data_IF_310424208427
#
_entry.id   IF_310424208427
#
_cell.length_a   1.000
_cell.length_b   1.000
_cell.length_c   1.000
_cell.angle_alpha   90.00
_cell.angle_beta   90.00
_cell.angle_gamma   90.00
#
_symmetry.space_group_name_H-M   'P 1'
#
loop_
_entity.id
_entity.type
_entity.pdbx_description
1 polymer ?
#
# COMPACT_ATOMS: atom_id res chain seq x y z
N UNK A 1 -22.54 11.96 10.78
CA UNK A 1 -22.71 10.61 10.65
C UNK A 1 -23.71 10.18 9.34
N UNK A 2 -25.07 10.63 9.28
CA UNK A 2 -26.10 10.65 8.98
C UNK A 2 -25.74 10.96 7.60
N UNK A 3 -25.13 12.06 7.28
CA UNK A 3 -25.09 13.01 5.89
C UNK A 3 -23.66 12.04 4.76
N UNK A 4 -22.52 11.59 5.74
CA UNK A 4 -21.69 11.01 4.86
C UNK A 4 -22.29 9.70 4.67
N UNK A 5 -23.11 8.86 5.00
CA UNK A 5 -24.09 7.45 4.68
C UNK A 5 -24.35 7.68 3.52
N UNK A 6 -25.45 9.02 3.61
CA UNK A 6 -25.93 9.17 2.56
C UNK A 6 -25.55 9.82 1.12
N UNK A 7 -24.72 10.60 1.36
CA UNK A 7 -23.66 11.00 0.16
C UNK A 7 -22.83 9.76 -0.18
N UNK A 8 -22.24 8.62 0.29
CA UNK A 8 -21.13 7.50 0.14
C UNK A 8 -22.62 7.11 -0.73
N UNK A 9 -23.77 6.46 -0.26
CA UNK A 9 -24.64 5.42 -0.87
C UNK A 9 -25.09 6.42 -2.47
N UNK A 10 -25.00 7.55 -2.05
CA UNK A 10 -25.64 8.23 -3.57
C UNK A 10 -24.71 8.35 -4.77
N UNK A 11 -23.45 8.65 -4.33
CA UNK A 11 -21.86 8.64 -5.15
C UNK A 11 -21.63 7.12 -5.46
N UNK A 12 -21.96 6.46 -5.01
CA UNK A 12 -21.86 4.71 -5.85
C UNK A 12 -23.36 4.59 -6.43
N UNK A 13 -24.00 5.07 -6.13
CA UNK A 13 -25.73 4.48 -7.29
C UNK A 13 -25.73 5.81 -8.39
N UNK A 14 -24.86 6.68 -8.83
CA UNK A 14 -25.07 7.86 -9.42
C UNK A 14 -24.12 8.30 -10.08
N UNK A 15 -24.17 8.94 -11.23
CA UNK A 15 -25.21 8.87 -12.35
C UNK A 15 -25.45 7.71 -12.62
N UNK A 16 -24.67 6.91 -12.71
CA UNK A 16 -24.92 5.22 -13.03
C UNK A 16 -24.29 4.39 -11.73
N UNK A 17 -24.64 3.00 -11.06
CA UNK A 17 -23.78 2.70 -10.45
C UNK A 17 -22.62 2.10 -10.79
N UNK A 18 -21.15 1.74 -10.15
CA UNK A 18 -20.08 1.55 -9.58
C UNK A 18 -19.09 2.85 -10.67
N UNK A 19 -17.87 2.19 -9.89
CA UNK A 19 -16.84 4.05 -9.98
C UNK A 19 -16.09 3.42 -11.12
N UNK A 20 -16.26 2.03 -12.27
CA UNK A 20 -14.79 2.17 -13.33
C UNK A 20 -15.79 2.03 -14.63
N UNK A 21 -15.28 1.99 -15.52
CA UNK A 21 -15.47 1.80 -16.66
C UNK A 21 -15.02 1.27 -17.76
N UNK A 22 -15.09 0.86 -18.75
CA UNK A 22 -14.47 -0.14 -19.86
C UNK A 22 -14.71 1.24 -21.19
N UNK A 23 -13.39 1.63 -21.80
CA UNK A 23 -13.57 2.15 -22.81
C UNK A 23 -12.49 2.07 -24.25
N UNK A 24 -13.20 2.21 -25.21
CA UNK A 24 -12.38 2.43 -26.18
C UNK A 24 -11.31 2.93 -26.73
N UNK A 25 -10.04 2.40 -26.70
CA UNK A 25 -9.05 3.26 -27.30
C UNK A 25 -8.45 3.27 -28.57
N UNK A 26 -9.23 2.81 -29.09
CA UNK A 26 -9.30 2.88 -30.89
C UNK A 26 -10.26 3.50 -31.57
N UNK A 27 -10.54 3.91 -32.53
CA UNK A 27 -11.41 4.07 -33.63
C UNK A 27 -12.62 3.17 -34.01
N UNK A 28 -13.48 3.58 -34.39
CA UNK A 28 -14.19 2.48 -34.52
C UNK A 28 -15.84 2.73 -35.18
N UNK A 29 -15.46 4.06 -35.84
CA UNK A 29 -16.52 4.67 -36.90
C UNK A 29 -16.56 4.26 -38.26
N UNK A 30 -15.88 3.47 -38.97
CA UNK A 30 -15.98 3.05 -40.44
C UNK A 30 -15.89 1.12 -40.60
N UNK A 31 -16.20 1.00 -41.35
CA UNK A 31 -16.10 -0.54 -42.03
C UNK A 31 -15.21 -1.21 -41.84
N UNK A 32 -13.82 -0.09 -41.98
CA UNK A 32 -12.38 -0.58 -42.25
C UNK A 32 -12.32 -0.31 -40.85
N UNK A 33 -12.34 0.40 -39.36
CA UNK A 33 -11.83 0.33 -38.48
C UNK A 33 -12.75 -1.09 -38.05
N UNK A 34 -13.67 -1.30 -38.01
CA UNK A 34 -14.37 -3.04 -37.49
C UNK A 34 -13.59 -3.50 -38.11
N UNK A 35 -13.19 -3.98 -39.13
CA UNK A 35 -12.32 -4.96 -39.81
C UNK A 35 -10.72 -5.49 -39.52
N UNK A 36 -10.02 -3.87 -38.44
CA UNK A 36 -8.93 -3.61 -38.28
C UNK A 36 -9.35 -4.44 -36.76
N UNK A 37 -10.27 -3.95 -35.66
CA UNK A 37 -10.43 -3.97 -34.40
C UNK A 37 -10.89 -5.69 -34.48
N UNK A 38 -11.82 -5.86 -35.19
CA UNK A 38 -12.21 -7.45 -35.36
C UNK A 38 -11.72 -8.43 -36.47
N UNK A 39 -13.27 -9.07 -37.12
CA UNK A 39 -12.68 -9.93 -38.21
C UNK A 39 -12.63 -9.03 -39.51
N UNK A 40 -11.58 -9.45 -40.42
CA UNK A 40 -10.47 -10.22 -40.52
C UNK A 40 -9.48 -9.80 -39.66
N UNK A 41 -9.42 -8.36 -39.57
CA UNK A 41 -7.58 -7.80 -38.85
C UNK A 41 -7.31 -8.53 -37.59
N UNK A 42 -7.97 -8.80 -36.67
CA UNK A 42 -7.71 -9.09 -35.55
C UNK A 42 -6.62 -10.59 -35.56
N UNK A 43 -7.12 -11.57 -36.80
CA UNK A 43 -6.01 -12.94 -36.85
C UNK A 43 -4.86 -12.26 -36.88
N UNK A 44 -4.49 -11.40 -37.40
CA UNK A 44 -3.15 -11.32 -37.32
C UNK A 44 -1.93 -10.82 -36.18
N UNK A 45 -2.36 -10.06 -35.26
CA UNK A 45 -2.13 -10.05 -33.69
C UNK A 45 -2.27 -11.33 -33.16
N UNK A 46 -3.43 -12.07 -33.19
CA UNK A 46 -3.29 -13.71 -32.68
C UNK A 46 -2.37 -14.10 -33.48
N UNK A 47 -1.95 -14.88 -34.30
CA UNK A 47 -0.63 -14.83 -35.23
C UNK A 47 0.70 -15.00 -34.43
N UNK A 48 1.05 -12.86 -34.38
CA UNK A 48 2.19 -13.05 -33.98
C UNK A 48 2.23 -13.09 -32.49
N UNK A 49 1.13 -13.15 -32.15
CA UNK A 49 1.63 -13.54 -30.19
C UNK A 49 1.25 -14.65 -30.02
N UNK A 50 0.92 -16.05 -30.76
CA UNK A 50 1.23 -17.15 -31.14
C UNK A 50 2.45 -17.91 -30.99
N UNK A 51 2.93 -16.65 -32.00
CA UNK A 51 4.69 -17.68 -32.73
C UNK A 51 5.67 -16.83 -31.38
N UNK A 52 4.98 -15.69 -30.60
CA UNK A 52 5.84 -14.69 -29.79
C UNK A 52 5.26 -14.33 -28.73
N UNK A 53 5.06 -14.75 -27.32
CA UNK A 53 3.92 -14.73 -26.53
C UNK A 53 4.40 -13.06 -26.24
N UNK A 54 5.50 -12.98 -26.11
CA UNK A 54 6.18 -11.47 -25.48
C UNK A 54 5.36 -10.14 -26.14
N UNK A 55 4.36 -10.49 -27.69
CA UNK A 55 4.07 -9.51 -28.15
C UNK A 55 2.58 -9.24 -27.86
N UNK A 56 2.27 -10.06 -26.91
CA UNK A 56 1.39 -9.70 -25.95
C UNK A 56 0.89 -8.11 -25.29
N UNK A 57 2.23 -7.97 -24.88
CA UNK A 57 2.61 -6.44 -24.27
C UNK A 57 2.61 -5.26 -25.38
N UNK A 58 2.49 -5.85 -26.83
CA UNK A 58 2.51 -4.83 -27.64
C UNK A 58 1.42 -4.31 -28.28
N UNK A 59 -0.04 -5.70 -28.42
CA UNK A 59 -0.76 -5.92 -29.16
C UNK A 59 -1.98 -5.50 -28.15
N UNK A 60 -2.06 -5.84 -27.21
CA UNK A 60 -2.65 -6.14 -26.05
C UNK A 60 -3.14 -5.05 -25.03
N UNK A 61 -3.68 -4.80 -24.36
CA UNK A 61 -3.70 -3.92 -22.97
C UNK A 61 -2.95 -4.45 -21.81
N UNK A 62 -2.40 -5.35 -21.86
CA UNK A 62 -1.83 -6.63 -20.85
C UNK A 62 -1.30 -5.54 -20.05
N UNK A 63 -0.20 -5.03 -21.03
CA UNK A 63 1.73 -4.08 -20.42
C UNK A 63 0.61 -2.86 -19.23
N UNK A 64 -0.19 -2.97 -19.28
CA UNK A 64 -0.85 -1.27 -18.49
C UNK A 64 -2.23 -2.14 -17.61
N UNK A 65 -2.52 -3.38 -17.46
CA UNK A 65 -3.72 -3.98 -16.97
C UNK A 65 -3.51 -4.42 -15.83
N UNK A 66 -3.98 -4.14 -14.09
CA UNK A 66 -3.61 -4.59 -13.07
C UNK A 66 -5.00 -5.47 -12.42
N UNK A 67 -5.01 -6.51 -12.01
CA UNK A 67 -6.31 -7.10 -11.08
C UNK A 67 -5.64 -6.93 -10.15
N UNK A 68 -6.89 -6.36 -8.98
CA UNK A 68 -7.24 -5.89 -8.21
C UNK A 68 -8.26 -7.10 -7.67
N UNK A 69 -7.57 -7.98 -6.75
CA UNK A 69 -8.14 -9.28 -5.97
C UNK A 69 -8.38 -9.50 -4.85
N UNK A 70 -9.78 -10.05 -4.00
CA UNK A 70 -10.27 -10.25 -3.12
C UNK A 70 -11.18 -11.48 -3.04
N UNK A 71 -11.02 -11.83 -2.01
CA UNK A 71 -11.80 -13.29 -1.61
C UNK A 71 -13.27 -12.05 -0.16
N UNK A 72 -12.67 -10.57 0.26
CA UNK A 72 -13.41 -10.62 0.62
C UNK A 72 -13.34 -10.93 2.46
N UNK A 73 -12.19 -11.68 3.11
CA UNK A 73 -12.33 -11.48 3.92
C UNK A 73 -11.99 -11.26 5.38
N UNK A 74 -11.07 -9.92 4.63
CA UNK A 74 -11.29 -8.60 5.82
C UNK A 74 -11.36 -7.25 5.45
N UNK A 75 -12.40 -6.98 4.62
CA UNK A 75 -12.79 -6.08 4.42
C UNK A 75 -12.70 -4.74 5.56
N UNK A 76 -11.86 -3.78 5.11
CA UNK A 76 -11.38 -2.72 6.17
C UNK A 76 -11.44 -3.18 7.65
N UNK A 77 -12.53 -2.51 8.34
CA UNK A 77 -12.35 -2.70 9.78
C UNK A 77 -13.32 -3.36 9.88
N UNK A 78 -14.39 -4.05 8.90
CA UNK A 78 -15.17 -4.25 9.16
C UNK A 78 -15.68 -5.82 8.98
N UNK A 79 -14.27 -6.91 8.60
CA UNK A 79 -13.78 -8.39 8.71
C UNK A 79 -14.45 -8.54 7.67
N UNK A 80 -14.90 -10.20 8.07
CA UNK A 80 -15.20 -11.14 6.72
C UNK A 80 -16.72 -10.93 6.37
N UNK A 81 -16.84 -10.08 5.28
CA UNK A 81 -17.96 -9.73 4.75
C UNK A 81 -18.50 -10.58 3.35
N UNK A 82 -17.65 -11.28 2.77
CA UNK A 82 -17.61 -11.93 1.69
C UNK A 82 -17.17 -11.27 0.37
N UNK A 83 -17.13 -11.91 -0.84
CA UNK A 83 -15.66 -11.58 -2.02
C UNK A 83 -17.04 -10.30 -2.67
N UNK A 84 -18.35 -10.53 -2.68
CA UNK A 84 -19.20 -9.89 -3.61
C UNK A 84 -19.15 -8.09 -2.62
N UNK A 85 -19.41 -7.94 -1.22
CA UNK A 85 -19.26 -7.03 -0.17
C UNK A 85 -17.76 -6.21 -0.61
N UNK A 86 -16.73 -6.58 -0.86
CA UNK A 86 -15.64 -6.18 -1.05
C UNK A 86 -16.03 -4.86 -2.36
N UNK A 87 -16.59 -6.07 -3.18
CA UNK A 87 -16.92 -5.01 -4.65
C UNK A 87 -16.24 -3.61 -4.55
N UNK A 88 -17.40 -2.64 -3.81
CA UNK A 88 -16.66 -1.27 -3.81
C UNK A 88 -15.23 -1.12 -3.34
N UNK A 89 -14.71 -1.76 -2.77
CA UNK A 89 -13.27 -1.27 -1.87
C UNK A 89 -12.36 -1.60 -3.30
N UNK A 90 -13.20 -2.49 -3.98
CA UNK A 90 -11.96 -3.12 -5.29
C UNK A 90 -12.03 -1.89 -5.95
N UNK A 91 -13.22 -1.88 -7.11
CA UNK A 91 -13.49 -0.36 -7.97
C UNK A 91 -13.04 0.78 -7.44
N UNK A 92 -12.90 0.88 -5.61
CA UNK A 92 -12.23 2.19 -5.47
C UNK A 92 -10.52 2.34 -5.47
N UNK A 93 -10.14 1.07 -5.61
CA UNK A 93 -8.49 1.10 -5.41
C UNK A 93 -8.43 1.28 -7.20
N UNK A 94 -9.33 0.61 -7.79
CA UNK A 94 -9.17 0.71 -9.32
C UNK A 94 -9.18 2.32 -9.48
N UNK A 95 -10.15 3.09 -8.86
CA UNK A 95 -10.29 4.54 -9.31
C UNK A 95 -8.74 5.34 -8.90
N UNK A 96 -7.90 4.86 -8.29
CA UNK A 96 -7.02 5.02 -7.44
C UNK A 96 -5.45 4.65 -8.34
N UNK A 97 -5.70 3.56 -8.83
CA UNK A 97 -4.66 3.16 -9.95
C UNK A 97 -4.94 4.00 -11.47
N UNK A 98 -5.70 4.37 -11.59
CA UNK A 98 -6.15 5.04 -12.93
C UNK A 98 -5.85 6.61 -12.29
N UNK A 99 -6.60 7.40 -11.28
CA UNK A 99 -6.03 8.74 -11.23
C UNK A 99 -4.52 9.07 -11.27
N UNK A 100 -4.14 8.15 -10.20
CA UNK A 100 -2.29 8.39 -9.65
C UNK A 100 -1.41 7.63 -10.74
N UNK A 101 -1.63 6.77 -11.88
CA UNK A 101 -0.65 6.43 -12.19
C UNK A 101 -1.33 5.90 -13.89
N UNK A 102 -2.25 6.28 -14.02
CA UNK A 102 -2.49 5.56 -15.45
C UNK A 102 -2.68 4.30 -15.67
N UNK A 103 -2.36 3.63 -14.82
CA UNK A 103 -3.21 1.79 -14.93
C UNK A 103 -4.61 1.57 -14.80
N UNK A 104 -4.71 0.62 -15.44
CA UNK A 104 -6.24 0.31 -15.65
C UNK A 104 -6.38 -1.03 -15.44
N UNK A 105 -8.08 -1.43 -14.45
CA UNK A 105 -7.04 -2.29 -13.75
C UNK A 105 -8.87 -2.79 -13.86
N UNK A 106 -9.30 -4.04 -13.71
CA UNK A 106 -10.27 -4.96 -13.28
C UNK A 106 -10.15 -5.36 -12.34
N UNK A 107 -11.03 -4.99 -11.44
CA UNK A 107 -11.69 -5.81 -9.78
C UNK A 107 -11.93 -7.31 -9.94
N UNK A 108 -11.69 -8.44 -9.00
CA UNK A 108 -12.14 -9.52 -9.40
C UNK A 108 -12.21 -10.49 -7.52
N UNK A 109 -13.04 -10.35 -7.66
CA UNK A 109 -14.16 -11.22 -6.55
C UNK A 109 -14.37 -12.36 -6.05
N UNK A 110 -13.36 -13.11 -5.66
CA UNK A 110 -12.99 -14.55 -5.88
C UNK A 110 -13.59 -14.81 -4.81
N UNK A 111 -15.05 -16.03 -5.00
CA UNK A 111 -15.72 -16.64 -4.11
C UNK A 111 -15.18 -18.00 -4.30
N UNK A 112 -14.07 -18.35 -2.96
CA UNK A 112 -13.34 -19.86 -2.87
C UNK A 112 -13.42 -20.16 -1.92
N UNK A 113 -13.63 -21.52 -1.44
CA UNK A 113 -13.40 -22.27 -0.41
C UNK A 113 -12.53 -22.69 0.26
N UNK A 114 -11.04 -22.61 -0.46
CA UNK A 114 -10.16 -22.48 0.52
C UNK A 114 -9.12 -21.49 0.11
N UNK A 115 -7.37 -21.27 0.77
CA UNK A 115 -6.44 -20.72 0.10
C UNK A 115 -5.82 -21.58 -1.11
N UNK A 116 -6.02 -22.01 -0.87
CA UNK A 116 -5.67 -22.92 -2.78
C UNK A 116 -6.61 -22.75 -3.97
N UNK A 117 -7.66 -23.01 -3.48
CA UNK A 117 -8.45 -22.63 -4.31
C UNK A 117 -8.56 -21.56 -4.99
N UNK A 118 -8.34 -20.16 -4.03
CA UNK A 118 -7.81 -19.09 -4.18
C UNK A 118 -6.84 -18.60 -5.53
N UNK A 119 -5.65 -19.52 -4.77
CA UNK A 119 -4.68 -19.51 -5.51
C UNK A 119 -4.73 -20.12 -7.29
N UNK A 120 -4.89 -20.84 -7.21
CA UNK A 120 -5.43 -21.77 -8.61
C UNK A 120 -6.21 -21.06 -10.00
N UNK A 121 -7.27 -20.29 -9.37
CA UNK A 121 -8.18 -19.46 -9.30
C UNK A 121 -7.13 -18.18 -9.94
N UNK A 122 -6.65 -17.47 -9.42
CA UNK A 122 -5.77 -16.16 -9.21
C UNK A 122 -4.67 -16.85 -10.42
N UNK A 123 -3.82 -17.92 -10.57
CA UNK A 123 -2.87 -18.40 -11.52
C UNK A 123 -3.28 -18.48 -12.40
N UNK A 124 -4.69 -19.11 -12.99
CA UNK A 124 -5.30 -19.37 -14.03
C UNK A 124 -5.19 -17.80 -14.92
N UNK A 125 -5.77 -17.32 -14.24
CA UNK A 125 -6.16 -15.45 -14.64
C UNK A 125 -5.14 -14.56 -15.01
N UNK A 126 -3.99 -14.55 -14.51
CA UNK A 126 -2.90 -14.12 -14.16
C UNK A 126 -2.58 -13.92 -16.09
N UNK A 127 -2.59 -14.80 -17.02
CA UNK A 127 -1.90 -14.32 -17.85
C UNK A 127 -2.61 -12.98 -18.96
N UNK A 128 -3.67 -12.64 -18.03
CA UNK A 128 -4.10 -11.77 -18.93
C UNK A 128 -3.61 -10.71 -18.49
N UNK A 129 -2.80 -10.01 -17.10
CA UNK A 129 -2.55 -8.84 -16.45
C UNK A 129 -1.02 -8.69 -16.49
N UNK A 130 -0.60 -7.67 -16.24
CA UNK A 130 0.75 -7.20 -16.32
C UNK A 130 0.98 -7.16 -14.62
N UNK A 131 0.07 -7.18 -14.09
CA UNK A 131 0.15 -7.05 -12.20
C UNK A 131 -0.70 -7.60 -11.92
N UNK A 132 -0.73 -8.04 -10.10
CA UNK A 132 -2.05 -8.24 -9.55
C UNK A 132 -1.70 -7.76 -8.21
N UNK A 133 -2.59 -6.72 -7.75
CA UNK A 133 -2.69 -6.73 -6.11
C UNK A 133 -3.86 -7.67 -5.57
N UNK A 134 -3.70 -7.81 -4.34
CA UNK A 134 -4.12 -8.59 -3.83
C UNK A 134 -4.92 -7.79 -2.66
N UNK A 135 -5.63 -7.59 -2.50
CA UNK A 135 -6.48 -6.86 -1.05
C UNK A 135 -7.54 -7.40 -0.19
N UNK A 136 -7.85 -6.78 1.18
CA UNK A 136 -8.60 -7.52 1.48
C UNK A 136 -8.84 -8.47 2.27
N UNK A 137 -7.53 -9.50 2.18
CA UNK A 137 -7.76 -11.06 2.65
C UNK A 137 -6.77 -10.89 3.64
N UNK A 138 -7.66 -12.01 4.71
CA UNK A 138 -6.95 -12.03 6.19
C UNK A 138 -5.50 -12.89 6.62
N UNK A 139 -4.91 -12.86 7.32
CA UNK A 139 -4.01 -12.91 7.77
C UNK A 139 -4.48 -14.35 8.88
N UNK A 140 -3.35 -15.63 8.85
CA UNK A 140 -2.34 -15.81 8.15
C UNK A 140 -2.67 -15.90 6.95
N UNK A 141 -3.71 -16.06 6.13
CA UNK A 141 -3.22 -16.83 4.74
C UNK A 141 -3.34 -15.85 3.97
N UNK A 142 -3.17 -14.86 3.57
CA UNK A 142 -2.88 -13.67 3.35
C UNK A 142 -0.95 -13.77 2.85
N UNK A 143 -0.37 -14.42 3.88
CA UNK A 143 0.88 -14.46 3.52
C UNK A 143 1.06 -15.48 2.88
N UNK A 144 0.49 -16.70 3.07
CA UNK A 144 0.76 -18.11 2.08
C UNK A 144 0.16 -17.90 0.74
N UNK A 145 -0.55 -17.42 0.52
CA UNK A 145 -1.70 -16.71 -1.07
C UNK A 145 -0.46 -16.10 -1.86
N UNK A 146 0.14 -15.07 -0.84
CA UNK A 146 0.97 -13.96 -1.78
C UNK A 146 2.23 -14.73 -2.12
N UNK A 147 2.73 -15.23 -1.46
CA UNK A 147 4.08 -15.88 -1.20
C UNK A 147 3.83 -17.07 -2.80
N UNK A 148 2.45 -18.00 -2.21
CA UNK A 148 2.62 -18.93 -3.47
C UNK A 148 2.41 -18.10 -5.16
N UNK A 149 1.48 -16.90 -5.05
CA UNK A 149 1.46 -16.51 -6.09
C UNK A 149 2.79 -15.96 -6.55
N UNK A 150 3.66 -15.25 -5.86
CA UNK A 150 4.62 -14.35 -5.88
C UNK A 150 5.90 -15.62 -6.96
N UNK A 151 5.83 -16.66 -6.16
CA UNK A 151 6.58 -18.04 -6.92
C UNK A 151 5.99 -18.40 -8.10
N UNK A 152 4.60 -18.47 -8.42
CA UNK A 152 4.14 -19.40 -9.30
C UNK A 152 3.46 -18.32 -10.66
N UNK A 153 3.63 -17.01 -10.53
CA UNK A 153 3.18 -15.95 -11.70
C UNK A 153 4.65 -15.32 -11.71
N UNK A 154 4.71 -14.75 -13.38
CA UNK A 154 5.59 -14.67 -13.79
C UNK A 154 5.79 -13.05 -14.10
N UNK A 155 4.61 -12.85 -13.32
CA UNK A 155 3.91 -11.03 -13.30
C UNK A 155 4.14 -10.58 -11.71
N UNK A 156 4.43 -9.15 -11.54
CA UNK A 156 4.37 -9.24 -10.07
C UNK A 156 2.90 -8.85 -9.13
N UNK A 157 3.05 -9.71 -8.34
CA UNK A 157 2.12 -9.75 -7.49
C UNK A 157 2.23 -8.91 -5.96
N UNK A 158 1.53 -8.02 -5.49
CA UNK A 158 1.62 -7.54 -4.13
C UNK A 158 0.70 -7.29 -3.34
N UNK A 159 0.70 -7.46 -2.09
CA UNK A 159 -0.66 -7.48 -1.29
C UNK A 159 -0.43 -5.79 -0.72
N UNK A 160 -1.24 -5.42 -0.79
CA UNK A 160 -1.50 -3.52 -0.49
C UNK A 160 -1.43 -3.41 1.08
N UNK A 161 -2.42 -4.16 1.91
CA UNK A 161 -2.76 -4.27 3.33
C UNK A 161 -1.61 -4.32 3.84
N UNK A 162 -0.53 -5.30 3.53
CA UNK A 162 1.03 -5.69 4.07
C UNK A 162 1.49 -4.56 3.46
N UNK A 163 1.85 -4.23 2.66
CA UNK A 163 2.82 -3.57 1.76
C UNK A 163 2.85 -2.40 1.93
N UNK A 164 1.95 -1.98 1.55
CA UNK A 164 1.64 -0.55 1.44
C UNK A 164 1.26 0.23 2.17
N UNK A 165 0.66 -0.19 3.33
CA UNK A 165 0.90 0.05 4.94
C UNK A 165 2.40 0.06 5.54
N UNK A 166 3.24 -0.79 5.26
CA UNK A 166 5.05 -0.65 5.78
C UNK A 166 5.49 0.45 4.88
N UNK A 167 4.98 0.17 3.68
CA UNK A 167 6.03 1.39 2.82
C UNK A 167 5.98 2.78 3.54
N UNK A 168 4.71 3.28 3.39
CA UNK A 168 3.97 4.61 3.92
C UNK A 168 4.40 4.61 5.41
N UNK A 169 4.25 3.86 6.48
CA UNK A 169 4.70 3.72 8.19
C UNK A 169 5.63 4.22 7.90
N UNK A 170 7.08 3.21 7.47
CA UNK A 170 8.25 3.33 7.17
C UNK A 170 8.86 5.02 6.84
N UNK A 171 8.71 5.24 6.14
CA UNK A 171 8.72 6.73 5.36
C UNK A 171 8.42 7.48 6.36
N UNK A 172 7.18 7.30 6.82
CA UNK A 172 6.74 8.89 8.20
C UNK A 172 7.44 8.44 9.56
N UNK A 173 7.42 7.39 9.84
CA UNK A 173 8.56 6.99 11.05
C UNK A 173 9.89 7.72 10.87
N UNK A 174 10.41 7.46 9.91
CA UNK A 174 12.23 7.54 9.82
C UNK A 174 12.23 9.39 9.83
N UNK A 175 11.32 9.80 8.96
CA UNK A 175 11.10 11.42 8.90
C UNK A 175 10.41 11.82 10.29
N UNK A 176 9.87 10.96 10.91
CA UNK A 176 9.65 11.65 12.66
C UNK A 176 10.77 11.24 13.67
N UNK A 177 11.60 10.31 13.34
CA UNK A 177 12.87 9.98 14.35
C UNK A 177 13.61 11.21 13.62
N UNK A 178 13.82 11.64 12.70
CA UNK A 178 14.90 12.70 11.98
C UNK A 178 14.61 13.90 12.87
N UNK A 179 13.23 14.19 12.98
CA UNK A 179 12.71 15.47 13.51
C UNK A 179 12.82 15.71 15.23
N UNK A 180 12.62 14.11 15.20
CA UNK A 180 12.81 14.08 17.18
C UNK A 180 14.26 14.05 17.53
N UNK A 181 15.39 13.75 16.76
CA UNK A 181 16.68 13.91 16.90
C UNK A 181 16.85 12.13 17.32
N UNK A 182 16.36 11.01 16.70
CA UNK A 182 16.34 10.14 16.96
C UNK A 182 17.21 9.40 16.05
N UNK A 183 17.29 7.85 16.19
CA UNK A 183 17.84 7.30 15.19
C UNK A 183 16.90 5.62 14.69
N UNK A 184 16.55 5.41 13.89
CA UNK A 184 15.82 3.72 13.81
C UNK A 184 16.51 2.78 14.13
N UNK A 185 18.20 2.74 14.04
CA UNK A 185 18.77 1.81 14.81
C UNK A 185 18.60 1.57 16.25
N UNK A 186 18.58 2.67 16.78
CA UNK A 186 18.41 3.31 18.41
C UNK A 186 16.83 2.80 18.54
N UNK A 187 15.86 3.57 18.26
CA UNK A 187 14.87 3.75 18.36
C UNK A 187 14.05 2.55 19.43
N UNK A 188 13.11 2.61 19.99
CA UNK A 188 12.26 1.52 21.02
C UNK A 188 10.68 1.59 20.38
N UNK A 189 10.83 0.89 19.73
CA UNK A 189 9.10 0.59 18.63
C UNK A 189 8.22 -0.88 19.53
N UNK A 190 7.01 0.01 19.97
CA UNK A 190 5.74 -0.86 19.96
C UNK A 190 4.69 -0.64 18.79
N UNK A 191 4.52 -2.28 18.49
CA UNK A 191 3.87 -2.32 17.63
C UNK A 191 2.68 -3.21 17.79
N UNK A 192 1.51 -2.26 18.48
CA UNK A 192 0.17 -2.84 18.55
C UNK A 192 -1.00 -3.67 17.54
N UNK A 193 -1.00 -4.70 17.81
CA UNK A 193 -1.37 -5.93 16.33
C UNK A 193 -0.29 -6.29 15.72
N UNK A 194 -0.42 -8.01 15.56
CA UNK A 194 -0.21 -9.17 14.99
C UNK A 194 -0.34 -9.80 13.35
N UNK A 195 -1.38 -8.37 13.43
CA UNK A 195 -1.69 -8.82 11.67
C UNK A 195 -1.33 -8.92 10.69
N UNK A 196 -1.28 -8.85 9.66
CA UNK A 196 -0.82 -8.72 7.71
C UNK A 196 0.16 -7.26 7.63
N UNK A 197 -0.18 -6.04 8.31
CA UNK A 197 -0.24 -5.06 8.13
C UNK A 197 1.13 -4.30 9.55
N UNK A 198 1.09 -5.12 10.22
CA UNK A 198 1.45 -4.96 11.23
C UNK A 198 3.31 -5.77 11.63
N UNK A 199 3.35 -7.49 11.02
CA UNK A 199 4.05 -8.29 10.55
C UNK A 199 4.38 -7.83 9.88
N UNK A 200 3.97 -6.90 8.35
CA UNK A 200 4.73 -6.16 7.28
C UNK A 200 5.10 -5.05 7.51
N UNK A 201 5.05 -4.06 8.33
CA UNK A 201 5.72 -3.30 8.82
C UNK A 201 6.94 -3.40 9.97
N UNK A 202 6.60 -4.35 10.51
CA UNK A 202 7.92 -4.39 11.10
C UNK A 202 9.30 -5.05 10.49
N UNK A 203 8.66 -6.28 9.38
CA UNK A 203 9.96 -7.04 8.92
C UNK A 203 10.45 -5.45 7.61
N UNK A 204 9.79 -4.39 7.25
CA UNK A 204 10.18 -3.65 6.53
C UNK A 204 11.27 -2.65 7.26
N UNK A 205 10.96 -2.49 8.07
CA UNK A 205 11.29 -1.02 9.55
C UNK A 205 12.71 -2.25 9.68
N UNK A 206 12.90 -3.25 9.73
CA UNK A 206 14.29 -3.94 10.09
C UNK A 206 15.14 -3.84 8.65
N UNK A 207 14.58 -4.28 7.39
CA UNK A 207 15.39 -4.40 6.22
C UNK A 207 16.48 -2.48 5.96
N UNK A 208 14.95 -1.82 6.93
CA UNK A 208 15.77 -0.32 6.44
C UNK A 208 16.57 -0.14 7.99
N UNK A 209 16.65 -0.98 9.02
CA UNK A 209 18.07 -0.58 9.86
C UNK A 209 17.97 -1.32 11.32
N UNK A 210 15.91 -0.88 11.85
CA UNK A 210 15.91 -1.41 13.29
C UNK A 210 16.05 -2.78 13.70
N UNK A 211 16.69 -2.59 14.59
CA UNK A 211 17.11 -3.67 15.84
C UNK A 211 16.05 -4.24 16.00
N UNK A 212 15.84 -5.68 15.62
CA UNK A 212 14.93 -6.54 16.78
C UNK A 212 14.48 -6.62 17.86
N UNK A 213 15.67 -6.46 18.82
CA UNK A 213 15.91 -6.54 19.90
C UNK A 213 15.23 -5.16 20.71
N UNK A 214 14.90 -3.96 20.11
CA UNK A 214 14.15 -3.00 19.97
C UNK A 214 12.28 -3.05 19.76
N UNK A 215 12.49 -4.00 18.89
CA UNK A 215 10.94 -4.09 18.78
C UNK A 215 10.07 -5.09 19.52
N UNK A 216 8.95 -4.32 19.84
CA UNK A 216 8.26 -5.53 21.09
C UNK A 216 6.45 -4.92 20.08
N UNK A 217 6.00 -5.95 19.71
CA UNK A 217 5.07 -6.63 19.15
C UNK A 217 4.10 -6.60 20.75
N UNK A 218 2.57 -6.47 20.11
CA UNK A 218 1.81 -6.39 21.13
C UNK A 218 0.77 -7.47 20.61
N UNK A 219 0.17 -8.54 20.51
CA UNK A 219 -1.33 -9.06 20.37
C UNK A 219 -1.87 -8.65 21.61
N UNK A 220 -3.36 -9.40 21.11
CA UNK A 220 -4.48 -9.84 22.45
C UNK A 220 -3.84 -10.71 23.89
N UNK A 221 -3.17 -10.86 23.77
CA UNK A 221 -2.37 -11.69 24.57
C UNK A 221 -1.34 -11.11 25.47
N UNK A 222 -0.59 -9.93 24.86
CA UNK A 222 0.05 -9.13 25.98
C UNK A 222 1.59 -9.16 24.52
N UNK A 223 2.61 -9.25 25.12
CA UNK A 223 4.05 -8.96 24.16
C UNK A 223 4.52 -10.36 23.83
N UNK A 224 4.77 -10.02 22.75
CA UNK A 224 5.47 -11.45 21.73
C UNK A 224 6.93 -11.44 22.39
N UNK A 225 7.00 -12.27 23.07
CA UNK A 225 7.88 -12.37 23.64
C UNK A 225 8.40 -14.16 23.66
N UNK A 226 10.03 -14.17 24.26
CA UNK A 226 10.43 -15.97 23.38
C UNK A 226 9.99 -16.95 24.47
N UNK A 227 9.30 -16.42 25.32
CA UNK A 227 8.75 -18.07 26.27
C UNK A 227 7.06 -18.00 26.29
N UNK A 228 6.69 -17.26 25.13
CA UNK A 228 5.11 -18.06 24.63
C UNK A 228 5.06 -18.71 23.94
N UNK A 229 4.35 -19.92 23.79
CA UNK A 229 4.25 -20.94 23.37
C UNK A 229 3.03 -21.07 22.03
N UNK A 230 2.31 -20.12 22.10
CA UNK A 230 1.25 -20.04 21.67
C UNK A 230 1.38 -19.09 20.28
N UNK A 231 2.56 -18.69 19.61
CA UNK A 231 2.88 -18.23 18.44
C UNK A 231 3.05 -19.38 17.22
N UNK A 232 2.47 -18.16 16.04
CA UNK A 232 2.37 -19.01 14.66
C UNK A 232 3.95 -18.27 14.44
N UNK A 233 4.12 -19.14 13.04
CA UNK A 233 5.59 -18.84 12.34
C UNK A 233 5.65 -17.10 12.32
N UNK A 234 4.88 -17.02 11.93
CA UNK A 234 4.87 -15.03 11.56
C UNK A 234 5.28 -14.49 12.73
N UNK A 235 4.53 -14.56 13.82
CA UNK A 235 4.78 -13.77 15.36
C UNK A 235 5.92 -14.34 15.78
N UNK A 236 6.26 -15.70 15.81
CA UNK A 236 7.70 -16.04 16.03
C UNK A 236 8.84 -15.26 15.73
N UNK A 237 9.18 -14.63 14.89
CA UNK A 237 9.95 -14.16 14.00
C UNK A 237 10.46 -12.65 15.00
N UNK A 238 9.35 -12.33 15.62
CA UNK A 238 9.45 -11.17 16.48
C UNK A 238 9.46 -11.79 17.80
N UNK A 239 9.63 -12.58 18.45
CA UNK A 239 9.74 -13.00 19.63
C UNK A 239 11.19 -12.91 20.29
N UNK A 240 11.74 -12.20 21.41
CA UNK A 240 13.02 -12.44 21.74
C UNK A 240 12.84 -12.06 23.63
N UNK A 241 13.76 -12.31 23.96
CA UNK A 241 13.87 -12.47 25.68
C UNK A 241 13.77 -11.36 26.25
N UNK A 242 12.50 -11.43 26.65
CA UNK A 242 11.71 -9.89 27.50
C UNK A 242 11.08 -10.11 28.93
N UNK A 243 11.26 -9.02 29.78
CA UNK A 243 11.00 -8.85 30.72
C UNK A 243 9.57 -8.48 30.55
N UNK A 244 9.38 -7.97 29.77
CA UNK A 244 7.66 -7.14 29.37
C UNK A 244 6.55 -8.14 28.72
N UNK A 245 5.48 -7.70 29.65
CA UNK A 245 4.57 -8.67 29.12
C UNK A 245 2.74 -7.79 28.66
N UNK A 246 2.81 -6.44 29.17
CA UNK A 246 1.77 -5.65 28.99
C UNK A 246 1.85 -4.78 27.64
N UNK A 247 0.87 -3.99 27.63
CA UNK A 247 1.37 -2.52 26.38
C UNK A 247 1.75 -1.57 27.06
N UNK A 248 1.57 -1.75 28.82
CA UNK A 248 1.70 -0.63 29.26
C UNK A 248 3.82 -1.01 29.97
N UNK A 249 3.74 -2.23 29.96
CA UNK A 249 5.33 -2.59 29.89
C UNK A 249 6.00 -1.94 28.62
N UNK A 250 5.55 -2.18 28.15
CA UNK A 250 6.10 -2.29 26.08
C UNK A 250 6.53 -0.82 25.97
N UNK A 251 5.49 0.24 26.55
CA UNK A 251 5.13 1.66 26.29
C UNK A 251 6.65 2.26 26.72
N UNK A 252 6.77 1.63 28.20
CA UNK A 252 7.63 2.12 29.16
C UNK A 252 8.82 2.86 28.46
N UNK A 253 8.76 4.25 28.16
CA UNK A 253 10.41 4.69 27.38
C UNK A 253 10.24 4.06 26.23
N UNK A 254 9.28 4.30 25.12
CA UNK A 254 9.26 4.03 23.79
C UNK A 254 9.46 5.10 22.95
N UNK A 255 10.07 5.19 22.14
CA UNK A 255 9.97 6.17 21.44
C UNK A 255 8.92 6.37 20.26
N UNK A 256 8.79 5.04 19.51
CA UNK A 256 7.36 4.80 18.81
C UNK A 256 6.52 4.06 19.33
N UNK A 257 5.46 4.25 18.87
CA UNK A 257 4.02 3.17 18.82
C UNK A 257 3.53 3.58 17.46
N UNK A 258 3.06 1.96 16.95
CA UNK A 258 2.59 2.07 16.22
C UNK A 258 1.43 1.41 16.20
N UNK A 259 0.41 1.35 15.86
CA UNK A 259 -0.84 1.08 15.95
C UNK A 259 -1.76 0.82 14.72
N UNK A 260 -1.99 -1.10 14.37
CA UNK A 260 -2.62 -1.32 13.40
C UNK A 260 -3.47 -2.36 14.41
N UNK A 261 -4.22 -2.03 15.19
CA UNK A 261 -5.30 -3.21 15.70
C UNK A 261 -6.48 -2.16 15.88
N UNK A 262 -6.98 -2.06 17.09
CA UNK A 262 -8.48 -1.19 16.76
C UNK A 262 -8.29 0.04 17.71
N UNK A 263 -9.53 0.80 17.83
CA UNK A 263 -9.61 2.12 18.55
C UNK A 263 -9.87 2.15 20.00
N UNK A 264 -9.10 3.01 20.24
CA UNK A 264 -8.79 4.16 21.75
C UNK A 264 -7.97 2.65 22.70
N UNK A 265 -7.23 2.47 21.86
CA UNK A 265 -6.59 0.87 22.70
C UNK A 265 -4.86 1.65 23.49
N UNK A 266 -4.26 2.57 23.04
CA UNK A 266 -3.35 3.88 23.89
C UNK A 266 -4.06 4.49 24.27
N UNK A 267 -3.77 4.48 25.56
CA UNK A 267 -4.13 5.21 26.97
C UNK A 267 -3.33 6.79 27.14
N UNK A 268 -4.11 7.63 27.72
CA UNK A 268 -3.38 8.59 27.73
C UNK A 268 -2.07 8.30 28.82
N UNK A 269 -2.41 7.17 30.14
CA UNK A 269 -1.24 7.17 30.99
C UNK A 269 -0.22 6.05 30.28
N UNK A 270 -0.34 6.05 28.89
CA UNK A 270 0.60 5.09 27.91
C UNK A 270 1.32 5.68 27.47
N UNK A 271 0.58 6.93 26.69
CA UNK A 271 1.41 7.57 25.98
C UNK A 271 2.03 8.98 26.66
N UNK A 272 1.71 9.18 27.98
CA UNK A 272 2.78 9.99 28.96
C UNK A 272 4.01 9.24 29.06
N UNK A 273 3.58 7.64 29.43
CA UNK A 273 4.95 6.76 30.18
C UNK A 273 6.24 6.42 28.23
N UNK A 274 5.78 6.80 27.63
CA UNK A 274 6.60 7.06 26.43
C UNK A 274 8.16 7.86 26.47
N UNK A 275 8.93 8.09 25.74
CA UNK A 275 10.20 8.57 26.04
C UNK A 275 9.65 10.37 25.41
N UNK A 276 10.82 11.41 25.84
CA UNK A 276 10.43 12.44 25.60
C UNK A 276 10.61 12.22 23.63
N UNK A 277 9.55 13.50 22.91
CA UNK A 277 9.60 13.55 21.70
C UNK A 277 8.80 11.88 21.15
N UNK A 278 7.81 11.60 21.52
CA UNK A 278 7.05 10.35 21.11
C UNK A 278 6.50 10.85 19.79
N UNK A 279 6.56 9.10 19.10
CA UNK A 279 5.87 9.14 17.61
C UNK A 279 4.64 8.52 17.87
N UNK A 280 3.56 8.56 17.66
CA UNK A 280 2.22 7.75 17.30
C UNK A 280 2.00 7.56 15.89
N UNK A 281 2.01 6.23 15.89
CA UNK A 281 0.98 5.93 14.00
C UNK A 281 0.24 5.48 14.90
N UNK A 282 -1.20 6.01 15.12
CA UNK A 282 -2.48 5.54 15.10
C UNK A 282 -3.34 5.35 14.05
N UNK A 283 -3.71 4.37 13.46
CA UNK A 283 -3.64 3.47 12.18
C UNK A 283 -5.04 2.98 12.06
N UNK A 284 -5.76 2.78 13.05
CA UNK A 284 -6.61 2.24 12.99
C UNK A 284 -7.91 2.45 12.56
N UNK A 285 -8.96 2.06 11.60
CA UNK A 285 -9.81 2.42 10.68
C UNK A 285 -11.11 2.16 10.96
N UNK A 286 -12.52 3.09 11.17
CA UNK A 286 -12.47 4.60 11.31
C UNK A 286 -12.31 5.56 12.26
N UNK A 287 -11.89 4.39 13.61
CA UNK A 287 -11.47 5.48 15.05
C UNK A 287 -9.90 4.66 15.26
N UNK A 288 -9.17 5.85 15.25
CA UNK A 288 -7.64 5.36 15.77
C UNK A 288 -7.74 4.93 17.26
N UNK A 289 -6.27 4.57 17.55
CA UNK A 289 -5.88 4.28 18.79
C UNK A 289 -6.31 4.89 20.41
N UNK A 290 -5.79 5.81 19.36
CA UNK A 290 -5.75 7.23 20.17
C UNK A 290 -6.20 8.18 19.44
N UNK A 291 -7.15 9.27 19.72
CA UNK A 291 -7.63 10.14 19.18
C UNK A 291 -6.91 11.43 18.71
N UNK A 292 -6.05 12.41 18.06
CA UNK A 292 -5.08 13.51 17.96
C UNK A 292 -5.25 14.52 19.16
N UNK A 293 -6.63 14.44 19.52
CA UNK A 293 -7.11 15.43 20.17
C UNK A 293 -6.56 14.89 21.45
N UNK A 294 -6.97 13.74 22.15
CA UNK A 294 -6.11 13.21 23.64
C UNK A 294 -4.93 13.63 23.38
N UNK A 295 -4.24 13.46 22.36
CA UNK A 295 -3.05 12.93 22.51
C UNK A 295 -2.11 14.02 22.51
N UNK A 296 -2.62 15.87 21.95
CA UNK A 296 -1.96 16.62 21.90
C UNK A 296 -2.81 17.18 23.36
N UNK A 297 -3.77 16.74 23.77
CA UNK A 297 -3.64 17.29 24.82
C UNK A 297 -2.87 16.62 26.16
N UNK A 298 -2.77 15.54 25.90
CA UNK A 298 -1.69 14.75 27.00
C UNK A 298 -0.27 15.05 26.77
N UNK A 299 0.32 14.99 25.93
CA UNK A 299 1.77 15.72 25.62
C UNK A 299 2.00 16.55 24.47
N UNK A 300 2.27 17.59 24.63
CA UNK A 300 2.34 19.28 23.80
C UNK A 300 3.66 18.03 22.53
N UNK A 301 4.71 17.30 23.24
CA UNK A 301 6.01 16.98 22.04
C UNK A 301 5.71 15.97 21.02
N UNK A 302 4.15 15.22 21.10
CA UNK A 302 3.97 14.43 20.43
C UNK A 302 4.00 14.50 19.07
N UNK A 303 4.65 13.87 18.20
CA UNK A 303 3.99 13.44 17.17
C UNK A 303 3.41 12.60 16.22
N UNK A 304 2.05 12.96 15.99
CA UNK A 304 0.64 12.34 15.83
C UNK A 304 0.75 11.65 14.14
N UNK A 305 0.50 10.78 13.11
CA UNK A 305 0.03 10.43 12.25
C UNK A 305 -0.84 9.48 12.58
N UNK A 306 -2.05 9.35 11.46
CA UNK A 306 -3.45 8.48 11.58
C UNK A 306 -3.68 8.17 10.11
N UNK A 307 -4.18 7.47 10.07
CA UNK A 307 -5.38 6.57 8.77
C UNK A 307 -6.52 7.64 7.94
N UNK A 308 -6.67 8.80 8.97
CA UNK A 308 -7.74 9.64 8.42
C UNK A 308 -7.31 10.44 7.81
N UNK A 309 -7.90 11.45 6.77
CA UNK A 309 -7.69 11.89 5.42
C UNK A 309 -7.54 13.77 6.01
N UNK A 310 -8.85 13.84 7.45
CA UNK A 310 -9.08 15.14 8.25
C UNK A 310 -8.09 15.45 9.35
N UNK A 311 -6.62 14.77 9.27
CA UNK A 311 -5.76 15.04 10.20
C UNK A 311 -4.19 15.24 9.63
N UNK A 312 -3.34 16.11 9.97
CA UNK A 312 -2.02 15.96 9.51
C UNK A 312 -1.54 14.89 9.04
N UNK A 313 -0.58 14.55 8.38
CA UNK A 313 0.30 13.19 8.64
C UNK A 313 -0.82 11.84 8.17
N UNK A 314 -1.35 11.85 7.13
CA UNK A 314 -2.44 10.44 7.07
C UNK A 314 -1.31 9.65 6.47
N UNK A 315 -1.51 8.56 7.28
CA UNK A 315 -0.69 7.17 6.84
C UNK A 315 -1.92 6.32 5.46
N UNK A 316 -1.98 6.63 4.26
CA UNK A 316 -2.47 5.89 3.46
C UNK A 316 -1.75 5.37 2.21
N UNK A 317 -2.14 4.11 2.21
CA UNK A 317 -1.27 3.27 0.75
C UNK A 317 -1.45 3.63 -0.59
N UNK A 318 -1.76 4.99 -0.59
CA UNK A 318 -2.39 5.64 -2.20
C UNK A 318 -1.29 6.19 -2.50
N UNK A 319 -0.18 6.83 -1.27
CA UNK A 319 1.19 7.07 -1.37
C UNK A 319 1.95 6.75 -1.89
N UNK A 320 2.23 5.01 -1.75
CA UNK A 320 2.59 3.88 -2.30
C UNK A 320 1.80 3.18 -3.91
N UNK A 321 1.02 2.09 -3.69
CA UNK A 321 1.08 1.18 -4.08
C UNK A 321 0.91 1.58 -5.78
N UNK A 322 0.01 2.65 -6.25
CA UNK A 322 -0.10 3.23 -7.91
C UNK A 322 1.29 3.25 -8.50
N UNK A 323 2.46 4.17 -8.01
CA UNK A 323 3.42 4.42 -8.51
C UNK A 323 4.64 3.21 -8.56
N UNK A 324 4.60 2.25 -7.20
CA UNK A 324 5.28 0.97 -7.46
C UNK A 324 4.47 0.37 -8.31
N UNK A 325 3.49 0.17 -8.72
CA UNK A 325 3.18 -0.72 -9.87
C UNK A 325 3.35 0.05 -11.30
N UNK A 326 3.49 0.66 -11.16
CA UNK A 326 3.84 2.09 -12.31
C UNK A 326 5.55 1.80 -12.98
N UNK A 327 6.44 1.84 -11.65
CA UNK A 327 7.70 1.66 -12.05
C UNK A 327 7.65 0.46 -12.29
N UNK A 328 6.97 -0.71 -11.61
CA UNK A 328 7.20 -1.66 -11.83
C UNK A 328 6.82 -2.60 -13.62
N UNK A 329 5.26 -2.04 -13.67
CA UNK A 329 5.12 -2.47 -14.93
C UNK A 329 5.60 -1.96 -16.26
N UNK A 330 6.51 -0.75 -16.02
CA UNK A 330 7.52 0.17 -17.40
C UNK A 330 8.74 -0.37 -16.99
N UNK A 331 9.36 -1.37 -16.61
CA UNK A 331 10.26 -1.69 -17.02
C UNK A 331 10.09 -3.49 -16.90
N UNK A 332 8.85 -3.76 -16.80
CA UNK A 332 8.01 -5.35 -16.98
C UNK A 332 8.90 -6.33 -16.13
N UNK A 333 9.28 -5.76 -14.52
CA UNK A 333 8.81 -6.41 -13.36
C UNK A 333 8.89 -7.71 -13.00
N UNK A 334 9.36 -8.72 -12.86
CA UNK A 334 8.70 -10.32 -12.60
C UNK A 334 8.17 -9.89 -11.31
N UNK A 335 8.45 -9.47 -10.46
CA UNK A 335 8.37 -9.25 -9.42
C UNK A 335 8.51 -7.36 -8.43
N UNK A 336 7.61 -7.46 -7.01
CA UNK A 336 8.30 -6.12 -6.53
C UNK A 336 8.99 -7.00 -5.25
N UNK A 337 9.79 -6.76 -5.57
CA UNK A 337 10.82 -7.02 -4.60
C UNK A 337 11.11 -6.34 -3.38
N UNK A 338 12.02 -6.83 -2.03
CA UNK A 338 12.34 -6.20 -0.84
C UNK A 338 12.80 -4.79 -1.48
N UNK A 339 13.95 -4.27 -2.30
CA UNK A 339 14.58 -3.57 -2.63
C UNK A 339 13.69 -2.44 -3.17
N UNK A 340 12.48 -2.65 -3.64
CA UNK A 340 12.40 -2.19 -4.62
C UNK A 340 10.74 -0.64 -3.15
N UNK A 341 10.80 -2.42 -2.39
CA UNK A 341 9.99 -1.69 -1.60
C UNK A 341 10.77 -0.44 -0.37
N UNK A 342 11.94 -0.97 -0.92
CA UNK A 342 12.88 0.08 0.20
C UNK A 342 12.46 1.58 -0.84
N UNK A 343 13.19 0.99 -1.78
CA UNK A 343 13.70 2.36 -2.51
C UNK A 343 11.98 3.15 -2.89
N UNK A 344 11.04 2.95 -2.40
CA UNK A 344 9.54 3.83 -2.35
C UNK A 344 9.48 4.41 -1.02
N UNK A 345 9.75 3.75 -0.40
CA UNK A 345 9.96 4.28 1.20
C UNK A 345 10.66 5.43 1.78
N UNK A 346 11.52 5.80 0.57
CA UNK A 346 12.66 6.26 0.50
C UNK A 346 12.60 7.49 -0.38
N UNK A 347 12.08 7.39 -1.69
CA UNK A 347 11.36 8.13 -2.53
C UNK A 347 10.45 9.01 -1.37
N UNK A 348 9.17 8.32 -0.81
CA UNK A 348 8.49 9.12 0.10
C UNK A 348 9.28 9.73 0.59
N UNK A 349 9.96 9.59 1.50
CA UNK A 349 10.45 10.17 2.76
C UNK A 349 11.27 11.20 2.16
N UNK A 350 12.05 11.50 1.40
CA UNK A 350 12.62 12.39 0.56
C UNK A 350 11.91 13.43 -0.03
N UNK A 351 10.96 12.89 -0.89
CA UNK A 351 9.77 14.00 -1.22
C UNK A 351 9.00 15.41 -0.16
N UNK A 352 8.81 14.22 1.22
CA UNK A 352 8.34 14.83 2.18
C UNK A 352 9.27 16.28 1.94
N UNK A 353 10.29 16.28 2.19
CA UNK A 353 11.68 17.33 2.77
C UNK A 353 11.38 18.25 1.92
N UNK A 354 11.02 18.08 0.27
CA UNK A 354 11.19 18.77 -0.45
C UNK A 354 10.23 19.98 -0.74
N UNK A 355 10.75 21.68 -0.66
CA UNK A 355 9.47 22.34 -0.82
C UNK A 355 8.09 21.87 -1.67
N UNK A 356 7.34 22.18 -0.51
CA UNK A 356 5.83 21.82 -0.97
C UNK A 356 5.20 22.88 -1.92
N UNK A 357 4.88 22.22 -3.82
CA UNK A 357 4.34 23.22 -4.44
C UNK A 357 2.83 24.04 -4.16
N UNK A 358 2.42 25.06 -4.69
CA UNK A 358 1.23 25.90 -3.99
C UNK A 358 0.18 24.94 -4.35
N UNK A 359 -0.09 24.46 -5.31
CA UNK A 359 -1.21 23.91 -6.13
C UNK A 359 -1.41 22.76 -4.97
N UNK A 360 -0.55 22.20 -4.62
CA UNK A 360 -0.48 20.74 -2.91
C UNK A 360 -1.00 21.76 -1.71
N UNK A 361 -0.81 22.87 -1.45
CA UNK A 361 -1.25 23.47 -0.20
C UNK A 361 -2.46 23.70 -0.91
N UNK A 362 -2.87 24.69 -1.71
CA UNK A 362 -4.41 24.46 -2.18
C UNK A 362 -5.46 24.11 -2.04
N UNK A 363 -4.67 22.43 -2.55
CA UNK A 363 -5.76 21.29 -2.22
C UNK A 363 -6.12 20.82 -0.70
N UNK A 364 -5.51 21.22 -0.07
CA UNK A 364 -5.38 21.22 1.41
C UNK A 364 -5.75 22.33 2.05
N UNK A 365 -6.35 22.96 1.88
CA UNK A 365 -6.72 24.38 2.57
C UNK A 365 -5.91 25.65 2.47
N UNK A 366 -4.89 25.65 1.73
CA UNK A 366 -4.04 26.80 1.27
C UNK A 366 -3.08 27.62 2.36
N UNK A 367 -3.18 26.52 3.35
CA UNK A 367 -1.75 27.26 4.29
C UNK A 367 -0.80 26.46 3.87
N UNK A 368 0.52 27.07 3.98
CA UNK A 368 1.90 26.64 3.14
C UNK A 368 1.99 25.01 4.33
N UNK A 369 2.67 24.05 3.44
CA UNK A 369 3.08 22.80 4.06
C UNK A 369 4.29 22.83 4.19
N UNK A 370 4.99 21.96 4.93
CA UNK A 370 6.58 22.03 5.13
C UNK A 370 6.65 21.15 6.04
N UNK A 371 8.29 20.26 5.61
CA UNK A 371 8.42 19.16 6.52
C UNK A 371 8.71 19.94 8.01
N UNK A 372 8.18 19.01 9.00
CA UNK A 372 8.05 19.26 10.30
C UNK A 372 6.80 18.37 10.67
N UNK A 373 6.53 18.27 12.03
CA UNK A 373 5.73 17.41 13.09
C UNK A 373 4.35 17.53 12.31
N UNK A 374 3.85 18.20 11.80
CA UNK A 374 2.63 18.06 10.88
C UNK A 374 2.48 17.44 9.46
N UNK A 375 4.05 17.34 9.16
CA UNK A 375 4.44 17.02 7.37
C UNK A 375 5.24 16.22 7.19
N UNK A 376 5.52 14.90 7.92
CA UNK A 376 6.57 14.19 7.64
C UNK A 376 5.93 13.07 6.47
N UNK A 377 5.02 12.79 5.84
CA UNK A 377 4.83 12.35 4.35
C UNK A 377 3.88 13.17 3.79
N UNK A 378 4.28 13.24 2.35
CA UNK A 378 3.95 13.59 1.81
C UNK A 378 2.50 13.50 1.38
N UNK A 379 1.34 14.27 0.50
CA UNK A 379 -0.39 14.17 0.40
C UNK A 379 -0.56 13.68 -0.83
N UNK A 380 -1.47 13.02 -1.18
CA UNK A 380 -2.09 12.22 -1.93
C UNK A 380 -2.20 12.70 -3.61
N UNK A 381 -2.25 13.96 -3.26
CA UNK A 381 -2.25 14.80 -4.11
C UNK A 381 -1.28 15.58 -4.84
N UNK A 382 -0.15 15.10 -4.26
CA UNK A 382 1.58 16.00 -4.86
C UNK A 382 1.74 15.28 -6.24
N UNK A 383 1.54 15.80 -7.22
CA UNK A 383 2.10 15.21 -8.29
C UNK A 383 3.03 14.75 -8.79
N UNK A 384 4.33 14.96 -7.83
CA UNK A 384 5.50 14.54 -8.01
C UNK A 384 5.87 12.82 -7.21
N UNK A 385 4.82 12.50 -6.38
CA UNK A 385 4.61 10.90 -6.42
C UNK A 385 4.97 10.04 -7.43
N UNK A 386 4.25 10.22 -9.04
CA UNK A 386 4.45 9.85 -9.79
C UNK A 386 6.10 9.44 -10.17
N UNK A 387 6.21 10.74 -10.38
CA UNK A 387 7.56 11.25 -10.61
C UNK A 387 9.07 10.44 -9.90
N UNK A 388 8.40 10.57 -8.80
CA UNK A 388 9.83 9.97 -7.92
C UNK A 388 9.76 8.91 -7.44
N UNK A 389 8.57 8.04 -7.04
CA UNK A 389 8.53 7.01 -6.79
C UNK A 389 8.50 6.06 -7.66
N UNK A 390 7.76 6.02 -8.91
CA UNK A 390 8.15 5.09 -10.33
C UNK A 390 9.09 5.02 -10.31
N UNK A 391 10.04 6.42 -10.54
CA UNK A 391 11.82 6.46 -10.70
C UNK A 391 12.35 5.46 -9.94
N UNK A 392 12.42 5.82 -8.56
CA UNK A 392 12.97 4.60 -7.77
C UNK A 392 12.85 3.30 -7.59
N UNK A 393 11.32 2.99 -7.97
CA UNK A 393 11.10 1.73 -8.09
C UNK A 393 11.54 0.67 -9.40
N UNK A 394 11.78 1.65 -10.26
CA UNK A 394 12.17 0.98 -11.52
C UNK A 394 13.41 1.03 -11.54
N UNK A 395 14.31 1.48 -10.80
CA UNK A 395 15.93 1.71 -10.74
C UNK A 395 16.07 0.61 -9.96
N UNK A 396 15.50 0.53 -8.96
CA UNK A 396 15.48 -0.87 -7.95
C UNK A 396 15.92 -2.18 -8.56
N UNK A 397 14.34 -2.00 -9.50
CA UNK A 397 13.34 -3.24 -10.29
C UNK A 397 15.28 -3.49 -11.09
N UNK A 398 15.71 -2.98 -11.94
CA UNK A 398 16.73 -3.30 -12.77
C UNK A 398 17.82 -3.29 -11.88
N UNK A 399 18.26 -2.66 -10.76
CA UNK A 399 19.59 -3.12 -10.36
C UNK A 399 19.81 -4.23 -9.96
N UNK A 400 18.41 -4.79 -8.76
CA UNK A 400 18.82 -6.01 -8.37
C UNK A 400 18.24 -7.49 -9.38
N UNK A 401 18.10 -6.88 -10.88
CA UNK A 401 18.12 -7.85 -11.74
C UNK A 401 16.51 -8.59 -11.99
N UNK A 402 15.27 -7.72 -11.44
CA UNK A 402 13.81 -8.53 -11.60
C UNK A 402 13.04 -7.79 -12.78
N UNK A 403 13.82 -6.43 -13.42
CA UNK A 403 13.35 -6.05 -14.10
C UNK A 403 13.74 -6.84 -15.84
N UNK A 404 12.77 -6.73 -17.26
CA UNK A 404 13.15 -7.40 -17.84
C UNK A 404 13.59 -6.60 -19.41
N UNK A 405 12.87 -4.91 -19.34
CA UNK A 405 13.26 -4.07 -20.30
C UNK A 405 14.05 -3.21 -19.55
N UNK A 406 14.87 -2.48 -20.09
CA UNK A 406 15.80 -1.20 -19.62
C UNK A 406 15.07 -0.33 -18.96
N UNK A 407 15.83 0.50 -18.61
CA UNK A 407 15.36 2.18 -18.34
C UNK A 407 14.55 2.93 -18.96
N UNK A 408 13.46 3.14 -18.90
CA UNK A 408 12.00 3.84 -19.78
C UNK A 408 13.15 5.20 -20.67
N UNK A 409 13.04 5.32 -21.35
CA UNK A 409 13.40 6.65 -21.97
C UNK A 409 12.59 8.12 -21.92
N UNK A 410 11.70 7.69 -21.54
CA UNK A 410 10.40 8.57 -21.16
C UNK A 410 10.52 8.97 -19.64
N UNK A 411 11.33 8.32 -18.89
CA UNK A 411 11.85 8.64 -17.04
C UNK A 411 12.38 9.63 -17.05
N UNK A 412 12.36 10.51 -15.89
CA UNK A 412 11.22 9.89 -14.89
C UNK A 412 10.21 11.03 -15.74
N UNK A 413 8.85 10.32 -15.51
CA UNK A 413 7.59 10.32 -15.51
C UNK A 413 7.38 12.37 -14.68
N UNK A 414 6.48 12.94 -15.81
CA UNK A 414 6.27 13.90 -14.83
C UNK A 414 4.74 14.40 -14.56
N UNK A 415 4.31 13.57 -15.02
CA UNK A 415 2.59 12.99 -15.23
C UNK A 415 2.03 12.26 -15.60
N UNK A 416 0.90 11.95 -15.38
CA UNK A 416 0.15 10.20 -15.75
C UNK A 416 0.51 10.63 -17.16
N UNK A 417 0.15 12.04 -18.00
CA UNK A 417 -0.27 11.50 -19.51
C UNK A 417 1.01 11.00 -19.81
N UNK A 418 2.14 11.02 -19.42
CA UNK A 418 3.33 10.63 -20.13
C UNK A 418 3.63 9.49 -20.04
N UNK A 419 2.83 8.63 -19.44
CA UNK A 419 2.17 7.07 -19.53
C UNK A 419 1.91 6.57 -20.68
N UNK A 420 1.79 7.47 -21.58
CA UNK A 420 0.98 7.11 -23.13
C UNK A 420 1.46 7.17 -23.79
N UNK A 421 2.71 8.56 -23.86
CA UNK A 421 3.46 9.14 -25.13
C UNK A 421 4.89 8.65 -24.82
N UNK A 422 5.05 7.42 -24.14
CA UNK A 422 6.13 6.53 -24.10
C UNK A 422 6.20 5.68 -25.35
#
# INVERSE_FOLDING_TARGET
MSDLKTAALEYHAHPRPGKLSVELTKATATARDLSLAYSPGVAEPVREIARDPELAYKYTGKGNLVAVISDGTAILGLGNLGPLASKPVMEGKGVLFKRFAGIDVFDIEVDSESPQAFIDTVKRISITFGGINLEDIKAPECFEIEKALIEQCDIPVFHDDQHGTAIVTAAGMINALEIAGKTLAEAKIVCLGAGAAAISCMKLIISMGAKLENIYMVDSKGVIQSERTDLNQYKAMFAHPSSKRTLADALNGADVFVGLSGPNLLSAEGLKSMAANPIVFACSNPDPEISPELAHATRSDVIMATGRSDYPNQVNNVLGFPFIFRGALDVRAKRINEEMKVAAANALRELAKLPVPQDVCDAYGGAPLAFGREYIIPKPMDKRLITLISDAVAKAAIETGVATLPYPKHYPLQSVDDVFNG
#
